data_IF_652772069997
#
_entry.id   IF_652772069997
#
_cell.length_a   1.000
_cell.length_b   1.000
_cell.length_c   1.000
_cell.angle_alpha   90.00
_cell.angle_beta   90.00
_cell.angle_gamma   90.00
#
_symmetry.space_group_name_H-M   'P 1'
#
loop_
_entity.id
_entity.type
_entity.pdbx_description
1 polymer ?
#
# COMPACT_ATOMS: atom_id res chain seq x y z
N UNK A 1 14.32 4.61 -6.36
CA UNK A 1 12.88 5.01 -5.82
C UNK A 1 13.09 3.98 -4.47
N UNK A 2 12.72 2.91 -4.05
CA UNK A 2 12.94 2.02 -3.52
C UNK A 2 12.74 0.51 -4.33
N UNK A 3 12.79 -0.73 -3.37
CA UNK A 3 13.24 -1.96 -3.77
C UNK A 3 11.58 -2.44 -3.99
N UNK A 4 10.78 -1.77 -3.06
CA UNK A 4 9.33 -2.12 -2.94
C UNK A 4 8.49 -1.11 -2.60
N UNK A 5 8.69 -0.44 -3.60
CA UNK A 5 7.81 0.79 -4.08
C UNK A 5 6.47 0.16 -4.17
N UNK A 6 5.57 -0.79 -4.19
CA UNK A 6 4.44 -0.60 -4.47
C UNK A 6 3.97 -0.79 -2.31
N UNK A 7 4.70 -1.89 -2.07
CA UNK A 7 4.26 -1.86 -0.52
C UNK A 7 4.04 -0.44 0.16
N UNK A 8 5.23 0.68 0.08
CA UNK A 8 4.97 2.08 0.71
C UNK A 8 3.87 2.21 0.30
N UNK A 9 3.30 2.62 -1.27
CA UNK A 9 1.98 3.14 -1.47
C UNK A 9 0.58 2.27 -1.08
N UNK A 10 0.57 0.70 -0.48
CA UNK A 10 -0.60 0.42 -0.17
C UNK A 10 -0.71 0.50 1.35
N UNK A 11 0.72 0.77 1.85
CA UNK A 11 0.11 1.10 3.15
C UNK A 11 0.12 2.65 3.98
N UNK A 12 0.41 3.56 2.63
CA UNK A 12 -0.21 5.02 2.82
C UNK A 12 -1.82 4.67 2.06
N UNK A 13 -2.15 4.15 1.46
CA UNK A 13 -3.62 3.92 1.01
C UNK A 13 -4.58 3.40 2.38
N UNK A 14 -3.89 1.91 3.00
CA UNK A 14 -4.58 1.56 4.11
C UNK A 14 -4.49 2.70 5.34
N UNK A 15 -3.36 3.03 5.02
CA UNK A 15 -3.64 4.20 6.51
C UNK A 15 -4.33 5.45 6.37
N UNK A 16 -4.30 5.84 4.71
CA UNK A 16 -5.97 6.55 4.91
C UNK A 16 -7.17 6.25 4.81
N UNK A 17 -7.52 5.08 4.39
CA UNK A 17 -8.54 4.48 4.42
C UNK A 17 -9.17 4.66 6.38
N UNK A 18 -8.11 4.13 6.60
CA UNK A 18 -8.04 4.03 8.42
C UNK A 18 -8.65 5.57 9.28
N UNK A 19 -8.21 6.42 8.65
CA UNK A 19 -8.06 8.14 9.22
C UNK A 19 -9.16 8.23 8.55
N UNK A 20 -10.18 7.98 7.63
CA UNK A 20 -11.65 7.85 7.41
C UNK A 20 -12.70 7.29 8.34
N UNK A 21 -12.05 6.72 9.24
CA UNK A 21 -13.17 6.34 10.18
C UNK A 21 -13.40 7.08 11.15
N UNK A 22 -12.45 7.98 11.32
CA UNK A 22 -12.52 9.34 12.12
C UNK A 22 -11.69 8.29 13.96
N UNK A 23 -11.59 7.40 13.91
CA UNK A 23 -10.79 6.65 14.92
C UNK A 23 -9.19 6.17 15.33
N UNK A 24 -8.71 7.26 15.92
CA UNK A 24 -7.26 6.66 15.84
C UNK A 24 -6.99 5.59 16.18
N UNK A 25 -7.72 4.46 16.49
CA UNK A 25 -7.56 3.23 16.94
C UNK A 25 -7.08 2.29 15.81
N UNK A 26 -7.79 2.59 14.06
CA UNK A 26 -7.75 1.53 13.12
C UNK A 26 -6.44 1.93 12.49
N UNK A 27 -6.39 3.33 12.09
CA UNK A 27 -4.76 3.61 11.47
C UNK A 27 -3.35 3.18 12.14
N UNK A 28 -3.30 3.22 13.33
CA UNK A 28 -2.58 2.66 14.71
C UNK A 28 -2.44 1.14 14.32
N UNK A 29 -3.53 0.71 14.42
CA UNK A 29 -3.34 -1.11 14.16
C UNK A 29 -3.29 -2.04 12.56
N UNK A 30 -3.70 -0.74 12.21
CA UNK A 30 -3.18 -0.84 10.70
C UNK A 30 -1.80 -0.79 10.29
N UNK A 31 -1.11 0.32 10.91
CA UNK A 31 0.16 -0.01 10.94
C UNK A 31 1.17 -0.93 11.67
N UNK A 32 0.59 -0.92 12.57
CA UNK A 32 1.67 -2.32 13.52
C UNK A 32 1.47 -3.67 12.59
N UNK A 33 0.03 -4.06 12.06
CA UNK A 33 -0.37 -5.34 11.41
C UNK A 33 0.84 -5.11 10.45
N UNK A 34 0.81 -3.68 9.68
CA UNK A 34 1.88 -3.80 8.36
C UNK A 34 3.45 -3.40 8.81
N UNK A 35 3.50 -3.07 10.11
CA UNK A 35 5.14 -2.97 10.08
C UNK A 35 5.53 -4.64 10.64
N UNK A 36 4.43 -5.43 11.54
CA UNK A 36 5.09 -6.97 11.29
C UNK A 36 5.11 -7.85 10.47
N UNK A 37 3.87 -7.42 9.12
CA UNK A 37 3.45 -8.16 8.17
C UNK A 37 4.93 -8.42 6.98
N UNK A 38 4.98 -7.06 6.45
CA UNK A 38 5.69 -6.45 5.90
C UNK A 38 7.63 -6.97 5.55
N UNK A 39 8.10 -6.63 6.86
CA UNK A 39 9.19 -7.35 6.70
C UNK A 39 9.39 -8.81 6.51
N UNK A 40 8.20 -9.78 6.50
CA UNK A 40 8.61 -11.45 6.40
C UNK A 40 8.60 -11.45 4.91
N UNK A 41 6.79 -10.73 4.61
CA UNK A 41 6.98 -10.85 2.94
C UNK A 41 7.75 -10.35 2.08
N UNK A 42 8.46 -9.45 2.76
CA UNK A 42 10.11 -9.11 1.90
C UNK A 42 11.25 -9.38 1.86
N UNK A 43 11.56 -10.26 2.97
CA UNK A 43 12.61 -11.26 3.16
C UNK A 43 12.58 -12.16 2.60
N UNK A 44 11.15 -13.06 2.46
CA UNK A 44 11.07 -13.95 1.31
C UNK A 44 11.00 -13.77 0.49
N UNK A 45 10.52 -12.59 -0.44
CA UNK A 45 10.62 -12.47 -2.27
C UNK A 45 12.15 -12.01 -2.40
N UNK A 46 13.04 -10.73 -1.50
CA UNK A 46 14.24 -10.96 -1.62
C UNK A 46 15.38 -12.24 -1.84
N UNK A 47 15.23 -13.52 -0.83
CA UNK A 47 15.63 -14.27 -1.10
C UNK A 47 15.33 -14.92 -2.51
N UNK A 48 13.78 -15.05 -2.97
CA UNK A 48 13.49 -15.45 -3.98
C UNK A 48 14.39 -14.79 -5.09
N UNK A 49 14.21 -13.72 -5.37
CA UNK A 49 15.54 -12.24 -6.14
C UNK A 49 16.80 -12.99 -6.47
N UNK A 50 17.29 -12.94 -4.73
CA UNK A 50 18.44 -13.35 -4.96
C UNK A 50 19.10 -14.78 -5.73
N UNK A 51 18.02 -15.50 -5.67
CA UNK A 51 17.95 -17.12 -6.29
C UNK A 51 18.10 -16.92 -7.76
N UNK A 52 17.18 -15.98 -8.35
CA UNK A 52 17.07 -15.55 -9.93
C UNK A 52 18.21 -14.90 -10.35
N UNK A 53 18.65 -13.84 -9.70
CA UNK A 53 19.40 -12.74 -10.44
C UNK A 53 20.95 -12.81 -9.57
N UNK A 54 21.43 -13.48 -8.57
CA UNK A 54 22.91 -13.74 -7.86
C UNK A 54 23.20 -12.04 -7.45
N UNK A 55 24.39 -12.34 -8.16
CA UNK A 55 25.22 -11.25 -7.88
C UNK A 55 24.72 -9.60 -8.15
N UNK A 56 24.10 -9.29 -9.33
CA UNK A 56 23.34 -8.41 -10.14
C UNK A 56 22.04 -7.80 -8.66
N UNK A 57 21.51 -9.25 -8.10
CA UNK A 57 20.82 -8.22 -7.08
C UNK A 57 21.20 -7.94 -5.82
N UNK A 58 22.50 -8.18 -5.52
CA UNK A 58 22.93 -7.84 -4.51
C UNK A 58 23.63 -6.30 -4.65
N UNK A 59 24.39 -6.53 -6.26
CA UNK A 59 24.26 -5.15 -6.48
C UNK A 59 23.45 -3.92 -6.54
N UNK A 60 22.19 -4.27 -6.41
CA UNK A 60 21.04 -3.46 -6.76
C UNK A 60 20.54 -3.32 -5.28
N UNK A 61 20.63 -4.40 -4.52
CA UNK A 61 20.32 -4.08 -3.04
C UNK A 61 21.20 -3.02 -2.01
N UNK A 62 22.53 -2.61 -2.75
CA UNK A 62 23.61 -1.60 -2.05
C UNK A 62 22.81 -0.11 -2.20
N UNK A 63 22.15 -0.10 -3.91
CA UNK A 63 21.79 1.18 -3.82
C UNK A 63 20.93 1.55 -3.44
N UNK A 64 19.72 1.03 -3.52
CA UNK A 64 18.54 0.90 -3.46
C UNK A 64 17.41 1.13 -1.96
N UNK A 65 17.03 1.48 -1.37
CA UNK A 65 16.36 1.33 0.05
C UNK A 65 14.97 -0.02 -0.22
N UNK A 66 14.80 0.11 0.70
CA UNK A 66 14.48 -1.32 0.98
C UNK A 66 12.46 -0.89 0.64
N UNK A 67 12.38 0.37 1.63
CA UNK A 67 10.83 0.61 1.93
C UNK A 67 10.73 2.04 1.24
N UNK A 68 11.12 2.58 2.61
CA UNK A 68 11.35 4.35 2.30
C UNK A 68 11.57 4.68 0.41
N UNK A 69 10.87 5.22 0.03
CA UNK A 69 11.27 5.90 -1.54
C UNK A 69 12.14 7.02 -1.34
N UNK A 70 13.30 6.80 -2.09
CA UNK A 70 14.30 7.78 -2.48
C UNK A 70 13.82 8.37 -3.50
N UNK A 71 13.37 9.50 -3.51
CA UNK A 71 13.41 10.04 -5.03
C UNK A 71 14.15 10.19 -5.90
N UNK A 72 15.47 11.09 -4.95
CA UNK A 72 16.92 11.14 -5.90
C UNK A 72 17.31 9.89 -6.72
N UNK A 73 16.44 8.60 -6.59
CA UNK A 73 17.06 7.43 -7.17
C UNK A 73 15.90 7.40 -8.30
N UNK A 74 14.86 8.08 -8.53
CA UNK A 74 14.05 7.91 -9.45
C UNK A 74 14.84 8.28 -11.40
N UNK A 75 14.28 7.36 -11.87
CA UNK A 75 15.00 7.81 -13.34
C UNK A 75 14.09 6.90 -14.39
N UNK A 76 13.60 8.23 -14.79
CA UNK A 76 12.66 7.75 -15.88
C UNK A 76 13.11 7.85 -17.69
N UNK A 77 13.18 6.70 -18.29
CA UNK A 77 13.35 6.73 -19.45
C UNK A 77 12.24 7.61 -20.27
N UNK A 78 12.65 8.11 -21.74
CA UNK A 78 11.59 8.91 -23.00
C UNK A 78 10.40 7.80 -22.86
N UNK A 79 10.60 6.90 -22.82
CA UNK A 79 9.17 5.90 -23.23
C UNK A 79 9.58 4.51 -22.86
N UNK A 80 8.30 3.69 -22.28
CA UNK A 80 8.11 2.39 -21.79
C UNK A 80 7.53 1.62 -22.86
N UNK A 81 7.58 1.06 -23.31
CA UNK A 81 7.46 -0.35 -24.23
C UNK A 81 6.40 -1.23 -23.18
N UNK A 82 4.78 -0.93 -22.93
CA UNK A 82 4.22 -1.47 -22.56
C UNK A 82 3.08 -2.68 -22.86
N UNK A 83 2.59 -3.68 -22.20
CA UNK A 83 1.46 -4.57 -22.85
C UNK A 83 0.25 -3.79 -22.71
N UNK A 84 -0.58 -3.34 -23.96
CA UNK A 84 -1.59 -2.51 -23.15
C UNK A 84 -2.88 -3.34 -22.50
N UNK A 85 -2.74 -4.58 -22.90
CA UNK A 85 -4.01 -4.92 -22.19
C UNK A 85 -3.94 -5.34 -21.18
N UNK A 86 -2.34 -5.57 -20.38
CA UNK A 86 -1.66 -5.77 -18.84
C UNK A 86 -2.16 -4.48 -18.76
N UNK A 87 -1.70 -3.15 -19.24
CA UNK A 87 -1.93 -2.03 -18.59
C UNK A 87 -3.38 -1.58 -18.21
N UNK A 88 -4.34 -1.84 -19.22
CA UNK A 88 -5.68 -1.46 -19.31
C UNK A 88 -6.08 -2.39 -17.51
N UNK A 89 -5.74 -3.34 -17.41
CA UNK A 89 -6.48 -4.55 -16.03
C UNK A 89 -6.30 -4.10 -14.96
N UNK A 90 -4.69 -3.33 -15.08
CA UNK A 90 -4.11 -2.99 -13.62
C UNK A 90 -4.79 -1.37 -13.37
N UNK A 91 -4.72 -0.74 -14.32
CA UNK A 91 -5.00 0.51 -14.53
C UNK A 91 -5.87 1.29 -13.05
N UNK A 92 -7.06 -0.13 -12.84
CA UNK A 92 -7.95 0.77 -11.80
C UNK A 92 -7.76 -0.18 -10.21
N UNK A 93 -6.86 -1.18 -10.18
CA UNK A 93 -6.70 -1.79 -9.03
C UNK A 93 -6.45 -1.05 -8.26
N UNK A 94 -6.23 0.07 -7.95
CA UNK A 94 -6.04 0.67 -6.78
C UNK A 94 -7.41 1.64 -6.89
N UNK A 95 -8.88 1.50 -7.35
CA UNK A 95 -9.48 2.35 -7.80
C UNK A 95 -10.61 1.21 -6.04
N UNK A 96 -10.75 0.26 -5.39
CA UNK A 96 -10.73 -0.14 -4.35
C UNK A 96 -10.45 0.92 -3.05
N UNK A 97 -9.53 1.47 -2.80
CA UNK A 97 -9.72 2.13 -1.58
C UNK A 97 -10.79 3.57 -1.44
N UNK A 98 -10.73 3.98 -2.81
CA UNK A 98 -11.65 5.33 -2.93
C UNK A 98 -13.23 4.50 -2.74
N UNK A 99 -13.35 2.87 -3.39
CA UNK A 99 -14.85 2.34 -2.95
C UNK A 99 -14.91 2.09 -1.51
N UNK A 100 -13.67 2.07 -1.25
CA UNK A 100 -13.94 1.51 0.31
C UNK A 100 -13.66 3.09 1.75
N UNK A 101 -13.47 3.80 1.02
CA UNK A 101 -13.57 5.05 1.85
C UNK A 101 -14.96 5.41 1.39
N UNK A 102 -15.78 5.58 0.31
CA UNK A 102 -17.68 5.89 0.69
C UNK A 102 -18.34 4.76 0.89
N UNK A 103 -17.86 3.45 0.99
CA UNK A 103 -18.78 2.33 1.93
C UNK A 103 -19.00 3.14 3.43
N UNK A 104 -17.66 3.50 4.19
CA UNK A 104 -17.18 3.70 5.61
C UNK A 104 -18.43 4.85 5.30
N UNK A 105 -18.32 6.30 4.63
CA UNK A 105 -19.03 7.52 4.96
C UNK A 105 -20.18 6.78 4.59
N UNK A 106 -21.01 6.15 3.38
CA UNK A 106 -22.18 5.66 3.52
C UNK A 106 -22.46 4.97 4.55
N UNK A 107 -21.90 4.23 5.38
CA UNK A 107 -22.64 3.31 6.46
C UNK A 107 -22.57 4.53 7.53
N UNK A 108 -21.89 5.58 7.63
CA UNK A 108 -21.50 6.30 8.51
C UNK A 108 -22.60 7.72 8.54
N UNK A 109 -22.80 8.04 7.44
CA UNK A 109 -24.57 8.52 6.98
C UNK A 109 -25.44 7.97 7.26
N UNK A 110 -26.00 6.64 7.45
CA UNK A 110 -26.65 5.80 7.73
C UNK A 110 -26.99 5.91 8.81
N UNK A 111 -25.65 5.56 9.85
CA UNK A 111 -25.85 5.94 11.10
C UNK A 111 -26.40 6.62 11.62
N UNK A 112 -26.01 8.10 11.51
CA UNK A 112 -26.51 9.27 11.71
C UNK A 112 -28.11 9.60 11.59
N UNK A 113 -28.39 9.11 10.72
CA UNK A 113 -29.80 9.28 9.96
C UNK A 113 -30.46 8.23 10.75
N UNK A 114 -30.02 7.24 11.95
CA UNK A 114 -30.59 6.48 13.24
C UNK A 114 -31.01 5.38 12.25
N UNK A 115 -30.84 4.95 11.15
CA UNK A 115 -31.31 3.81 10.85
C UNK A 115 -29.71 2.36 11.33
N UNK A 116 -28.88 2.98 11.34
CA UNK A 116 -27.99 1.84 12.31
C UNK A 116 -27.60 2.11 13.44
N UNK A 117 -27.63 1.30 14.57
CA UNK A 117 -27.28 1.82 16.05
C UNK A 117 -25.87 2.02 15.86
N UNK A 118 -25.08 2.56 16.62
CA UNK A 118 -23.38 2.87 16.80
C UNK A 118 -23.59 1.98 18.40
N UNK A 119 -22.62 1.28 17.75
CA UNK A 119 -22.18 0.17 18.65
C UNK A 119 -20.82 0.68 19.37
N UNK A 120 -19.65 1.42 18.96
CA UNK A 120 -18.66 1.87 19.02
C UNK A 120 -18.87 3.66 19.14
N UNK A 121 -18.59 3.79 20.60
CA UNK A 121 -18.07 5.47 20.88
C UNK A 121 -16.68 5.15 21.70
N UNK A 122 -15.69 5.35 20.77
CA UNK A 122 -14.15 5.53 21.55
C UNK A 122 -13.84 6.67 20.61
N UNK A 123 -13.77 8.15 21.44
CA UNK A 123 -13.48 9.29 21.07
C UNK A 123 -12.38 9.60 20.13
#
# INVERSE_FOLDING_TARGET
MSRNPLYFFSMLGALGVGCCTEAFTFPVLILLAMALYYPLVIRKEERRLQEYFGSAFSDYVQRVPVFFPKLSLFREPDTYTVNPRAYRRHMFSALWFVWLVGLIELAEGLKEIGWLRSFWHCY
#
